data_IF_803229477321
#
_entry.id   IF_803229477321
#
_cell.length_a   1.000
_cell.length_b   1.000
_cell.length_c   1.000
_cell.angle_alpha   90.00
_cell.angle_beta   90.00
_cell.angle_gamma   90.00
#
_symmetry.space_group_name_H-M   'P 1'
#
loop_
_entity.id
_entity.type
_entity.pdbx_description
1 polymer ?
#
# COMPACT_ATOMS: atom_id res chain seq x y z
N UNK A 1 -33.52 -68.80 -38.61
CA UNK A 1 -32.06 -68.47 -38.06
C UNK A 1 -31.56 -66.72 -38.43
N UNK A 2 -32.01 -65.80 -39.09
CA UNK A 2 -31.85 -64.92 -38.93
C UNK A 2 -32.01 -63.79 -37.61
N UNK A 3 -33.04 -64.13 -36.82
CA UNK A 3 -33.15 -62.90 -35.46
C UNK A 3 -32.51 -63.89 -34.58
N UNK A 4 -31.92 -64.27 -34.45
CA UNK A 4 -30.55 -64.30 -33.37
C UNK A 4 -29.39 -63.39 -33.47
N UNK A 5 -29.31 -63.66 -34.68
CA UNK A 5 -27.59 -62.88 -34.98
C UNK A 5 -27.59 -61.20 -34.78
N UNK A 6 -29.03 -60.66 -34.74
CA UNK A 6 -29.76 -59.34 -34.77
C UNK A 6 -29.58 -58.91 -33.36
N UNK A 7 -29.97 -59.71 -32.31
CA UNK A 7 -29.82 -59.36 -30.85
C UNK A 7 -28.48 -59.57 -30.51
N UNK A 8 -27.68 -60.51 -30.98
CA UNK A 8 -26.02 -60.56 -30.21
C UNK A 8 -25.10 -59.15 -30.76
N UNK A 9 -25.87 -58.74 -31.97
CA UNK A 9 -24.83 -57.89 -32.75
C UNK A 9 -25.09 -56.44 -32.04
N UNK A 10 -26.92 -56.03 -31.39
CA UNK A 10 -27.09 -54.81 -30.83
C UNK A 10 -26.45 -54.55 -29.41
N UNK A 11 -26.32 -55.92 -28.54
CA UNK A 11 -25.56 -56.14 -27.39
C UNK A 11 -23.97 -55.99 -27.49
N UNK A 12 -23.64 -56.36 -28.21
CA UNK A 12 -22.19 -56.23 -28.36
C UNK A 12 -21.65 -54.15 -28.73
N UNK A 13 -22.70 -53.86 -29.53
CA UNK A 13 -22.84 -52.26 -29.65
C UNK A 13 -22.94 -51.55 -28.26
N UNK A 14 -23.78 -51.72 -27.74
CA UNK A 14 -24.48 -51.49 -26.56
C UNK A 14 -22.98 -51.37 -25.23
N UNK A 15 -22.74 -52.49 -25.30
CA UNK A 15 -21.83 -53.11 -24.41
C UNK A 15 -20.07 -52.21 -24.29
N UNK A 16 -19.80 -51.93 -25.65
CA UNK A 16 -18.62 -50.93 -26.30
C UNK A 16 -19.13 -49.19 -25.78
N UNK A 17 -20.52 -48.67 -26.00
CA UNK A 17 -21.09 -47.66 -25.82
C UNK A 17 -20.96 -47.28 -24.11
N UNK A 18 -21.10 -48.46 -23.54
CA UNK A 18 -21.27 -48.29 -21.99
C UNK A 18 -19.76 -48.09 -21.58
N UNK A 19 -18.88 -49.04 -22.36
CA UNK A 19 -17.59 -48.86 -21.73
C UNK A 19 -16.76 -47.47 -21.82
N UNK A 20 -17.19 -46.92 -22.87
CA UNK A 20 -16.91 -45.24 -23.10
C UNK A 20 -16.70 -43.90 -22.26
N UNK A 21 -18.08 -44.33 -21.67
CA UNK A 21 -18.52 -43.37 -20.60
C UNK A 21 -18.40 -43.71 -19.22
N UNK A 22 -17.50 -44.34 -19.07
CA UNK A 22 -16.91 -44.45 -17.45
C UNK A 22 -15.37 -44.22 -17.59
N UNK A 23 -14.96 -43.51 -18.88
CA UNK A 23 -13.19 -43.03 -18.36
C UNK A 23 -13.44 -41.59 -18.49
N UNK A 24 -14.50 -41.09 -17.81
CA UNK A 24 -13.77 -39.63 -17.88
C UNK A 24 -14.83 -39.12 -16.50
N UNK A 25 -14.33 -39.34 -15.47
CA UNK A 25 -14.26 -38.65 -14.15
C UNK A 25 -12.58 -38.30 -13.21
N UNK A 26 -11.73 -38.35 -13.89
CA UNK A 26 -10.86 -38.21 -13.03
C UNK A 26 -10.83 -37.25 -11.51
N UNK A 27 -11.10 -37.13 -10.95
CA UNK A 27 -11.47 -36.00 -9.36
C UNK A 27 -10.98 -34.92 -9.80
N UNK A 28 -11.61 -34.15 -9.97
CA UNK A 28 -10.81 -32.64 -10.04
C UNK A 28 -10.40 -32.87 -8.53
N UNK A 29 -8.97 -32.50 -8.12
CA UNK A 29 -8.22 -32.31 -7.37
C UNK A 29 -8.44 -30.72 -6.64
N UNK A 30 -9.35 -30.73 -5.39
CA UNK A 30 -9.46 -29.45 -5.18
C UNK A 30 -8.43 -28.30 -4.93
N UNK A 31 -7.83 -27.57 -5.95
CA UNK A 31 -6.79 -26.49 -6.41
C UNK A 31 -7.38 -25.83 -5.08
N UNK A 32 -6.85 -25.81 -3.71
CA UNK A 32 -6.67 -24.76 -2.48
C UNK A 32 -5.79 -24.14 -3.13
N UNK A 33 -6.23 -22.72 -3.76
CA UNK A 33 -5.64 -21.53 -3.86
C UNK A 33 -5.50 -21.02 -2.87
N UNK A 34 -4.80 -20.99 -1.95
CA UNK A 34 -3.84 -20.34 -0.47
C UNK A 34 -3.58 -18.63 -1.59
N UNK A 35 -4.96 -17.80 -1.11
CA UNK A 35 -4.16 -16.53 -1.01
C UNK A 35 -3.38 -16.16 -0.18
N UNK A 36 -2.07 -15.95 -0.50
CA UNK A 36 -0.80 -15.72 0.43
C UNK A 36 -0.65 -14.43 0.06
N UNK A 37 -1.51 -13.15 1.20
CA UNK A 37 -1.13 -11.74 0.93
C UNK A 37 0.46 -11.39 1.37
N UNK A 38 0.82 -10.88 0.49
CA UNK A 38 1.75 -10.50 0.43
C UNK A 38 2.01 -9.32 1.25
N UNK A 39 3.20 -8.88 2.34
CA UNK A 39 2.96 -8.09 3.01
C UNK A 39 3.64 -6.90 2.77
N UNK A 40 3.40 -5.79 1.90
CA UNK A 40 4.30 -4.44 1.80
C UNK A 40 4.87 -3.74 2.95
N UNK A 41 6.15 -3.13 3.67
CA UNK A 41 6.10 -2.86 4.60
C UNK A 41 7.65 -1.42 4.61
N UNK A 42 6.83 -0.27 4.33
CA UNK A 42 8.02 0.81 4.50
C UNK A 42 8.64 0.97 5.97
N UNK A 43 9.91 1.50 5.82
CA UNK A 43 10.28 1.97 7.31
C UNK A 43 11.52 2.62 6.85
N UNK A 44 12.44 3.73 7.36
CA UNK A 44 12.86 4.68 7.29
C UNK A 44 14.06 4.27 9.00
N UNK A 45 15.37 4.40 8.85
CA UNK A 45 16.43 4.59 9.50
C UNK A 45 17.53 5.88 10.03
N UNK A 46 17.39 6.59 10.98
CA UNK A 46 17.48 7.23 11.24
C UNK A 46 18.43 7.23 12.80
N UNK A 47 20.45 8.14 12.61
CA UNK A 47 21.08 7.94 12.99
C UNK A 47 20.62 8.44 15.01
N UNK A 48 21.68 8.52 15.36
CA UNK A 48 21.48 9.46 16.68
C UNK A 48 21.29 10.74 16.62
N UNK A 49 21.72 11.61 15.72
CA UNK A 49 21.28 12.86 14.77
C UNK A 49 20.72 13.15 14.15
N UNK A 50 19.47 12.19 14.25
CA UNK A 50 17.93 11.73 13.26
C UNK A 50 18.06 11.96 11.63
N UNK A 51 19.18 11.95 11.51
CA UNK A 51 19.76 11.88 10.11
C UNK A 51 19.29 10.43 9.32
N UNK A 52 19.08 10.54 7.85
CA UNK A 52 18.46 9.30 7.40
C UNK A 52 20.15 8.67 7.19
N UNK A 53 19.84 6.98 7.43
CA UNK A 53 20.80 6.06 6.92
C UNK A 53 20.63 5.69 5.75
N UNK A 54 21.02 5.88 4.54
CA UNK A 54 20.63 5.32 3.24
C UNK A 54 21.83 4.08 3.45
N UNK A 55 21.76 3.25 1.77
CA UNK A 55 22.39 2.41 1.58
C UNK A 55 22.45 0.98 2.14
N UNK A 56 21.53 1.01 2.88
CA UNK A 56 21.51 -0.28 3.66
C UNK A 56 21.02 -1.69 2.80
N UNK A 57 21.85 -2.77 2.90
CA UNK A 57 21.01 -3.97 1.92
C UNK A 57 20.38 -5.07 2.97
N UNK A 58 19.37 -5.68 2.17
CA UNK A 58 18.99 -7.22 2.73
C UNK A 58 19.54 -7.44 4.33
N UNK A 59 20.59 -7.93 4.07
CA UNK A 59 21.25 -8.55 5.04
C UNK A 59 22.06 -7.74 6.39
N UNK A 60 21.73 -6.23 6.15
CA UNK A 60 21.94 -5.27 7.21
C UNK A 60 20.63 -5.54 8.49
N UNK A 61 19.53 -6.09 8.23
CA UNK A 61 18.36 -6.00 8.80
C UNK A 61 17.53 -7.26 8.52
N UNK A 62 16.94 -7.55 10.00
CA UNK A 62 15.34 -8.59 10.05
C UNK A 62 14.67 -8.03 9.94
N UNK A 63 13.39 -8.78 9.69
CA UNK A 63 11.89 -8.63 9.59
C UNK A 63 11.49 -9.81 10.60
N UNK A 64 10.68 -9.39 11.51
CA UNK A 64 10.20 -10.17 12.44
C UNK A 64 8.64 -9.35 12.63
N UNK A 65 7.33 -10.15 12.77
CA UNK A 65 5.71 -10.63 12.86
C UNK A 65 6.30 -11.70 14.29
N UNK A 66 5.70 -11.23 15.35
CA UNK A 66 5.14 -12.10 16.32
C UNK A 66 6.57 -12.68 16.87
N UNK A 67 7.42 -12.17 16.69
CA UNK A 67 9.08 -12.63 16.82
C UNK A 67 9.31 -13.53 16.14
N UNK A 68 8.18 -14.33 14.89
CA UNK A 68 8.80 -14.88 13.64
C UNK A 68 9.56 -13.97 12.58
N UNK A 69 10.70 -14.78 12.33
CA UNK A 69 11.47 -13.71 11.59
C UNK A 69 11.07 -14.16 9.77
N UNK A 70 10.65 -13.55 9.13
CA UNK A 70 10.33 -13.13 7.69
C UNK A 70 11.41 -13.23 6.88
N UNK A 71 11.17 -14.00 5.77
CA UNK A 71 11.98 -13.83 4.91
C UNK A 71 11.97 -12.97 3.40
N UNK A 72 12.48 -12.07 3.56
CA UNK A 72 12.30 -10.67 2.66
C UNK A 72 12.27 -11.55 0.89
N UNK A 73 11.33 -10.74 0.63
CA UNK A 73 11.21 -11.15 -0.86
C UNK A 73 11.76 -10.07 -2.19
N UNK A 74 11.33 -8.98 -1.76
CA UNK A 74 12.11 -7.75 -2.60
C UNK A 74 12.19 -6.27 -1.16
N UNK A 75 13.17 -5.78 -2.42
CA UNK A 75 13.71 -4.64 -1.34
C UNK A 75 13.68 -3.60 -2.36
N UNK A 76 13.63 -2.25 -1.84
CA UNK A 76 13.95 -1.24 -2.70
C UNK A 76 13.99 -0.29 -1.84
N UNK A 77 15.38 0.89 -2.44
CA UNK A 77 15.33 1.70 -1.26
C UNK A 77 14.94 3.27 -1.98
N UNK A 78 14.21 4.14 -1.64
CA UNK A 78 13.60 5.31 -1.89
C UNK A 78 12.72 5.10 -3.25
N UNK A 79 12.70 5.54 -4.01
CA UNK A 79 11.94 5.54 -5.70
C UNK A 79 12.61 4.40 -6.33
N UNK A 80 13.61 3.80 -6.36
CA UNK A 80 14.13 2.98 -6.78
C UNK A 80 13.32 1.76 -7.36
N UNK A 81 13.68 1.31 -8.39
CA UNK A 81 12.38 -0.37 -8.63
C UNK A 81 13.06 -1.02 -7.39
N UNK A 82 11.85 -1.57 -7.11
CA UNK A 82 11.82 -3.43 -6.39
C UNK A 82 12.99 -4.06 -7.25
N UNK A 83 13.92 -4.58 -6.32
CA UNK A 83 14.72 -5.92 -6.60
C UNK A 83 14.43 -7.31 -5.79
N UNK A 84 14.51 -8.43 -6.08
CA UNK A 84 14.42 -9.16 -5.73
C UNK A 84 15.46 -9.54 -4.84
N UNK A 85 14.91 -10.26 -3.76
CA UNK A 85 16.53 -10.59 -2.47
C UNK A 85 16.65 -12.08 -2.86
N UNK A 86 17.73 -12.87 -3.11
CA UNK A 86 18.02 -14.03 -3.47
C UNK A 86 18.63 -14.88 -1.80
N UNK A 87 18.20 -16.17 -1.84
CA UNK A 87 19.00 -17.00 -0.62
C UNK A 87 20.20 -16.58 -0.11
N UNK A 88 21.29 -16.29 -0.61
CA UNK A 88 22.56 -15.75 -0.72
C UNK A 88 22.63 -14.18 0.02
N UNK A 89 21.71 -13.22 -0.03
CA UNK A 89 21.53 -11.81 0.00
C UNK A 89 21.37 -11.19 -0.88
N UNK A 90 21.51 -11.73 -1.99
CA UNK A 90 21.80 -10.88 -3.39
C UNK A 90 20.81 -10.06 -3.75
N UNK A 91 21.33 -9.11 -4.60
CA UNK A 91 19.88 -8.51 -4.88
C UNK A 91 20.18 -8.67 -6.57
N UNK A 92 18.51 -8.79 -7.26
CA UNK A 92 18.24 -9.23 -8.70
C UNK A 92 17.43 -8.54 -9.12
N UNK A 93 17.57 -7.75 -10.22
CA UNK A 93 16.20 -7.11 -10.82
C UNK A 93 15.10 -8.10 -10.70
N UNK A 94 14.00 -7.74 -10.70
CA UNK A 94 12.79 -8.19 -10.96
C UNK A 94 12.63 -8.51 -12.31
N UNK A 95 12.31 -9.76 -13.04
CA UNK A 95 12.05 -9.46 -14.55
C UNK A 95 10.90 -9.38 -14.94
N UNK A 96 10.80 -8.30 -15.70
CA UNK A 96 9.43 -8.10 -16.21
C UNK A 96 9.02 -9.62 -16.28
N UNK A 97 7.50 -9.88 -16.49
CA UNK A 97 7.17 -11.49 -16.66
C UNK A 97 6.56 -11.03 -18.08
N UNK A 98 7.14 -10.42 -19.13
CA UNK A 98 6.61 -10.61 -20.54
C UNK A 98 6.99 -11.66 -21.15
N UNK A 99 5.98 -12.95 -21.24
CA UNK A 99 5.35 -13.76 -21.48
C UNK A 99 4.78 -13.20 -22.63
N UNK A 100 5.31 -13.45 -24.29
CA UNK A 100 4.28 -13.60 -25.34
C UNK A 100 3.21 -14.69 -25.28
N UNK A 101 1.86 -14.16 -25.45
CA UNK A 101 1.34 -15.04 -25.14
C UNK A 101 1.17 -16.40 -25.99
N UNK A 102 1.99 -17.28 -25.19
CA UNK A 102 2.07 -18.77 -25.69
C UNK A 102 0.25 -19.07 -25.49
N UNK A 103 0.53 -20.26 -26.87
CA UNK A 103 -0.82 -21.37 -26.97
C UNK A 103 -1.84 -21.45 -25.46
N UNK A 104 -2.78 -21.00 -25.33
CA UNK A 104 -3.77 -21.25 -24.26
C UNK A 104 -4.08 -22.90 -24.24
N UNK A 105 -3.34 -23.84 -23.42
CA UNK A 105 -3.11 -25.08 -23.65
C UNK A 105 -2.43 -25.86 -22.71
N UNK A 106 -1.15 -25.51 -21.84
CA UNK A 106 -0.27 -25.73 -21.32
C UNK A 106 -0.61 -25.49 -19.02
N UNK A 107 -1.17 -26.41 -18.40
CA UNK A 107 -0.60 -26.75 -16.67
C UNK A 107 0.74 -26.29 -16.75
N UNK A 108 0.83 -25.22 -16.31
CA UNK A 108 1.96 -24.61 -15.83
C UNK A 108 1.98 -24.60 -14.41
N UNK A 109 2.43 -25.44 -13.40
CA UNK A 109 2.70 -25.77 -11.88
C UNK A 109 3.25 -24.32 -11.55
N UNK A 110 1.48 -23.16 -11.00
CA UNK A 110 2.42 -22.62 -10.34
C UNK A 110 3.65 -22.75 -10.08
N UNK A 111 4.58 -21.53 -10.19
CA UNK A 111 6.10 -21.10 -10.02
C UNK A 111 6.26 -20.80 -8.65
N UNK A 112 5.79 -21.44 -6.99
CA UNK A 112 6.84 -20.57 -6.42
C UNK A 112 7.47 -19.44 -5.92
N UNK A 113 8.43 -19.55 -7.23
CA UNK A 113 9.23 -18.10 -7.50
C UNK A 113 8.20 -16.73 -7.88
N UNK A 114 7.23 -16.95 -8.86
CA UNK A 114 6.52 -15.96 -9.36
C UNK A 114 6.18 -14.94 -8.41
N UNK A 115 7.00 -14.02 -8.48
CA UNK A 115 6.57 -12.54 -7.42
C UNK A 115 5.38 -11.95 -8.52
N UNK A 116 4.52 -11.84 -7.41
CA UNK A 116 3.12 -10.93 -8.26
C UNK A 116 3.95 -9.58 -8.62
N UNK A 117 2.91 -9.29 -9.81
CA UNK A 117 3.60 -8.45 -10.91
C UNK A 117 3.39 -6.95 -10.12
N UNK A 118 2.24 -7.01 -8.86
CA UNK A 118 2.28 -5.52 -8.09
C UNK A 118 3.37 -4.96 -7.78
N UNK A 119 4.52 -5.85 -7.84
CA UNK A 119 5.54 -5.55 -6.87
C UNK A 119 6.47 -4.27 -8.30
N UNK A 120 6.00 -4.44 -9.50
CA UNK A 120 7.05 -4.00 -10.17
C UNK A 120 6.84 -2.70 -10.63
N UNK A 121 5.71 -1.85 -9.76
CA UNK A 121 5.67 -0.38 -10.06
C UNK A 121 6.94 -0.14 -9.26
N UNK A 122 7.63 1.11 -10.05
CA UNK A 122 8.79 2.03 -9.86
C UNK A 122 8.10 3.60 -8.96
N UNK A 123 8.92 3.71 -8.13
CA UNK A 123 8.44 5.22 -7.61
C UNK A 123 7.03 4.80 -6.49
N UNK A 124 6.66 5.90 -5.65
CA UNK A 124 5.92 5.90 -4.86
C UNK A 124 4.26 6.24 -5.47
N UNK A 125 3.30 5.81 -5.18
CA UNK A 125 1.79 6.12 -5.28
C UNK A 125 1.39 7.98 -4.37
N UNK A 126 1.35 7.78 -4.94
CA UNK A 126 1.30 10.08 -3.47
C UNK A 126 -0.07 9.79 -3.75
N UNK A 127 -1.34 9.92 -3.02
CA UNK A 127 -2.48 10.46 -2.86
C UNK A 127 -2.48 11.72 -1.47
N UNK A 128 -2.77 12.61 -2.13
CA UNK A 128 -3.07 14.17 -1.54
C UNK A 128 -4.55 14.13 -1.33
N UNK A 129 -4.98 14.40 -0.08
CA UNK A 129 -6.13 14.50 0.43
C UNK A 129 -6.36 15.89 1.06
N UNK A 130 -6.94 16.44 0.14
CA UNK A 130 -7.15 18.49 0.40
C UNK A 130 -8.12 18.94 1.46
N UNK A 131 -7.88 18.97 2.44
CA UNK A 131 -9.13 19.68 2.90
C UNK A 131 -9.69 21.19 2.56
N UNK A 132 -11.07 21.63 1.85
CA UNK A 132 -11.30 22.67 1.21
C UNK A 132 -12.81 23.03 1.95
N UNK A 133 -12.97 22.47 3.42
CA UNK A 133 -13.96 22.90 4.19
C UNK A 133 -13.78 24.79 4.69
N UNK A 134 -14.77 24.75 5.31
CA UNK A 134 -14.67 26.51 5.55
C UNK A 134 -13.86 26.47 6.84
N UNK A 135 -13.39 25.78 7.33
CA UNK A 135 -12.34 25.18 8.41
C UNK A 135 -10.80 26.43 7.87
N UNK A 136 -10.58 25.69 6.94
CA UNK A 136 -9.35 25.93 5.59
C UNK A 136 -9.47 27.19 4.95
N UNK A 137 -10.99 28.23 5.22
CA UNK A 137 -11.12 29.35 4.39
C UNK A 137 -9.47 30.29 4.48
N UNK A 138 -9.34 30.86 5.03
CA UNK A 138 -8.24 31.37 5.70
C UNK A 138 -6.88 30.95 4.80
N UNK A 139 -6.76 29.93 5.01
CA UNK A 139 -5.55 29.10 4.39
C UNK A 139 -5.25 28.59 3.05
N UNK A 140 -6.54 28.94 2.41
CA UNK A 140 -6.43 27.94 1.08
C UNK A 140 -5.45 28.28 0.07
N UNK A 141 -5.44 29.54 0.04
CA UNK A 141 -4.48 29.77 -1.43
C UNK A 141 -3.16 29.11 -0.94
N UNK A 142 -2.83 29.62 0.33
CA UNK A 142 -1.42 29.18 0.40
C UNK A 142 -1.08 27.59 0.64
N UNK A 143 -2.02 27.16 1.34
CA UNK A 143 -2.01 25.21 1.40
C UNK A 143 -2.04 24.78 -0.47
N UNK A 144 -3.11 25.58 -1.17
CA UNK A 144 -2.90 25.26 -2.15
C UNK A 144 -1.40 25.33 -2.89
N UNK A 145 -1.09 26.55 -2.88
CA UNK A 145 0.89 26.50 -3.63
C UNK A 145 1.54 25.87 -2.72
N UNK A 146 1.80 25.99 -1.95
CA UNK A 146 2.70 24.74 -0.67
C UNK A 146 1.91 23.10 -1.63
N UNK A 147 1.39 22.76 -1.59
CA UNK A 147 1.04 21.33 -1.79
C UNK A 147 1.30 21.41 -3.48
N UNK A 148 1.04 22.43 -4.74
CA UNK A 148 1.25 22.69 -5.60
C UNK A 148 3.06 22.69 -5.68
N UNK A 149 3.94 23.08 -4.90
CA UNK A 149 5.45 22.87 -4.62
C UNK A 149 6.08 21.67 -4.37
N UNK A 150 5.14 21.22 -3.67
CA UNK A 150 5.36 19.63 -3.14
C UNK A 150 5.19 18.67 -4.22
N UNK A 151 3.90 18.77 -5.51
CA UNK A 151 3.86 18.40 -6.43
C UNK A 151 5.33 18.04 -7.05
N UNK A 152 5.48 19.71 -7.71
CA UNK A 152 6.85 20.12 -8.32
C UNK A 152 8.09 18.87 -7.96
N UNK A 153 8.44 19.16 -6.60
CA UNK A 153 9.30 18.54 -6.04
C UNK A 153 9.07 16.87 -5.86
N UNK A 154 8.13 16.11 -6.20
CA UNK A 154 8.43 14.43 -6.10
C UNK A 154 9.27 13.53 -7.40
N UNK A 155 9.72 12.58 -7.11
CA UNK A 155 10.69 12.04 -7.75
C UNK A 155 10.11 11.86 -9.20
N UNK A 156 10.42 11.78 -10.50
CA UNK A 156 10.18 11.51 -11.60
C UNK A 156 9.15 10.30 -11.77
N UNK A 157 9.63 9.27 -11.33
CA UNK A 157 9.15 7.73 -11.02
C UNK A 157 7.56 8.01 -10.00
N UNK A 158 7.30 8.64 -9.43
CA UNK A 158 6.58 8.80 -8.41
C UNK A 158 5.16 9.50 -9.25
N UNK A 159 3.81 8.74 -8.74
CA UNK A 159 2.61 8.84 -9.24
C UNK A 159 2.00 9.85 -8.13
N UNK A 160 0.70 11.15 -9.06
CA UNK A 160 0.06 11.68 -7.83
C UNK A 160 -1.11 11.45 -8.42
N UNK A 161 -2.07 11.38 -6.62
CA UNK A 161 -3.69 11.84 -7.28
C UNK A 161 -3.91 12.99 -6.47
N UNK A 162 -4.58 14.09 -6.84
CA UNK A 162 -5.15 14.62 -6.24
C UNK A 162 -6.58 14.86 -5.70
N UNK A 163 -6.63 14.96 -4.38
CA UNK A 163 -8.74 14.49 -4.31
C UNK A 163 -8.39 15.63 -2.98
N UNK A 164 -9.93 16.02 -3.08
CA UNK A 164 -10.15 17.39 -2.23
C UNK A 164 -11.62 17.18 -1.66
N UNK A 165 -11.95 17.61 -0.24
CA UNK A 165 -12.95 17.39 0.28
C UNK A 165 -13.48 18.41 0.84
N UNK A 166 -14.86 18.47 1.59
CA UNK A 166 -15.61 19.07 2.57
C UNK A 166 -16.94 18.28 2.84
N UNK A 167 -17.67 18.38 2.34
CA UNK A 167 -18.76 17.32 2.90
C UNK A 167 -18.72 16.10 2.14
N UNK A 168 -18.21 16.49 0.66
CA UNK A 168 -17.79 14.68 0.34
C UNK A 168 -16.94 14.92 -0.51
N UNK A 169 -15.71 13.74 -0.79
CA UNK A 169 -14.93 13.27 -1.22
C UNK A 169 -14.93 13.71 -2.72
N UNK A 170 -14.25 14.76 -3.97
CA UNK A 170 -14.18 14.99 -5.15
C UNK A 170 -12.60 14.50 -5.51
N UNK A 171 -12.97 13.66 -6.38
CA UNK A 171 -11.42 12.94 -7.12
C UNK A 171 -11.00 14.08 -7.70
N UNK A 172 -10.23 15.05 -7.83
CA UNK A 172 -9.71 16.22 -8.38
C UNK A 172 -8.89 16.07 -10.10
N UNK A 173 -8.03 14.49 -9.26
CA UNK A 173 -6.95 14.08 -10.54
C UNK A 173 -6.92 12.74 -9.92
N UNK A 174 -7.37 12.05 -11.30
CA UNK A 174 -6.86 10.28 -10.87
C UNK A 174 -5.24 10.41 -10.75
N UNK A 175 -4.86 9.26 -10.19
CA UNK A 175 -3.14 8.70 -10.09
C UNK A 175 -2.49 8.92 -11.23
N UNK A 176 -1.22 9.99 -11.50
CA UNK A 176 -0.85 9.88 -13.27
C UNK A 176 0.56 10.31 -12.61
N UNK A 177 1.07 10.64 -13.63
CA UNK A 177 2.58 11.42 -13.35
C UNK A 177 2.82 12.55 -13.86
N UNK A 178 1.61 13.01 -14.28
CA UNK A 178 1.40 14.23 -15.12
C UNK A 178 1.47 15.67 -13.76
N UNK A 179 2.83 16.26 -13.36
CA UNK A 179 2.72 17.54 -12.31
C UNK A 179 1.65 18.23 -13.42
N UNK A 180 1.65 18.57 -14.24
CA UNK A 180 0.65 20.11 -14.71
C UNK A 180 -0.57 19.73 -14.61
N UNK A 181 -0.93 18.22 -14.87
CA UNK A 181 -2.53 17.99 -14.75
C UNK A 181 -2.58 18.00 -13.41
N UNK A 182 -2.28 17.28 -11.96
CA UNK A 182 -1.67 17.49 -11.00
C UNK A 182 -2.38 19.10 -10.48
N UNK A 183 -1.40 19.71 -10.51
CA UNK A 183 -1.79 21.00 -10.06
C UNK A 183 -2.75 21.68 -10.97
N UNK A 184 -3.51 21.56 -12.01
CA UNK A 184 -4.29 22.38 -12.69
C UNK A 184 -5.30 22.22 -12.20
N UNK A 185 -6.27 20.39 -11.86
CA UNK A 185 -6.69 19.60 -10.71
C UNK A 185 -6.82 20.29 -9.48
N UNK A 186 -5.51 21.02 -8.79
CA UNK A 186 -5.60 21.37 -7.37
C UNK A 186 -6.48 22.57 -7.60
N UNK A 187 -5.74 23.70 -8.65
CA UNK A 187 -6.14 24.94 -8.72
C UNK A 187 -7.92 25.44 -8.92
N UNK A 188 -8.36 24.34 -9.75
CA UNK A 188 -9.85 23.99 -9.37
C UNK A 188 -10.42 23.69 -8.46
N UNK A 189 -9.84 23.07 -7.42
CA UNK A 189 -10.35 22.50 -6.06
C UNK A 189 -11.60 24.06 -6.12
N UNK A 190 -12.84 23.94 -4.81
CA UNK A 190 -13.92 24.98 -4.53
C UNK A 190 -13.84 24.10 -2.95
N UNK A 191 -13.89 25.58 -2.29
CA UNK A 191 -14.77 25.74 -0.90
C UNK A 191 -15.65 25.40 -0.98
N UNK A 192 -15.65 24.37 -0.04
CA UNK A 192 -17.03 23.77 0.47
C UNK A 192 -17.64 24.41 2.45
N UNK A 193 -18.14 23.48 2.98
CA UNK A 193 -18.91 24.16 3.78
C UNK A 193 -18.25 23.29 5.19
N UNK A 194 -19.00 22.06 5.28
CA UNK A 194 -18.92 20.89 6.22
C UNK A 194 -17.18 20.10 5.79
N UNK A 195 -16.85 20.07 7.31
CA UNK A 195 -15.55 19.07 6.92
C UNK A 195 -15.99 17.43 7.27
N UNK A 196 -15.75 16.64 6.70
CA UNK A 196 -16.40 15.07 6.56
C UNK A 196 -14.93 14.11 6.30
N UNK A 197 -13.96 14.36 6.83
CA UNK A 197 -12.18 14.08 7.19
C UNK A 197 -12.19 12.67 6.71
N UNK A 198 -12.50 12.15 7.97
CA UNK A 198 -12.86 10.76 8.11
C UNK A 198 -13.51 9.88 7.24
N UNK A 199 -14.52 10.11 6.89
CA UNK A 199 -15.21 9.63 5.70
C UNK A 199 -14.36 9.63 4.38
N UNK A 200 -14.15 10.93 4.10
CA UNK A 200 -13.25 11.16 2.72
C UNK A 200 -11.77 10.56 2.74
N UNK A 201 -11.19 10.10 3.41
CA UNK A 201 -10.14 9.24 4.23
C UNK A 201 -10.34 8.20 3.82
N UNK A 202 -11.45 7.48 4.34
CA UNK A 202 -11.48 6.43 4.24
C UNK A 202 -11.84 5.89 3.28
N UNK A 203 -12.19 6.70 2.01
CA UNK A 203 -12.71 6.34 0.57
C UNK A 203 -11.47 6.69 0.00
N UNK A 204 -10.68 7.69 0.14
CA UNK A 204 -9.02 7.97 -0.22
C UNK A 204 -8.41 6.47 -0.17
N UNK A 205 -7.83 5.79 1.28
CA UNK A 205 -7.55 4.77 1.43
C UNK A 205 -8.02 3.33 0.59
N UNK A 206 -9.31 3.23 0.73
CA UNK A 206 -9.85 1.88 0.03
C UNK A 206 -9.60 2.26 -1.91
N UNK A 207 -9.61 3.28 -2.41
CA UNK A 207 -8.52 4.20 -3.79
C UNK A 207 -7.83 3.42 -3.43
N UNK A 208 -6.61 3.85 -2.75
CA UNK A 208 -4.86 3.92 -2.40
C UNK A 208 -4.57 2.35 -2.89
N UNK A 209 -5.63 1.68 -1.23
CA UNK A 209 -5.48 -0.02 -1.76
C UNK A 209 -5.52 -0.56 -2.96
N UNK A 210 -6.22 0.01 -4.08
CA UNK A 210 -6.56 -1.06 -5.17
C UNK A 210 -5.38 -0.38 -5.76
N UNK A 211 -4.62 0.25 -5.83
CA UNK A 211 -3.28 0.74 -6.42
C UNK A 211 -2.33 -0.26 -6.11
N UNK A 212 -1.40 -1.33 -7.12
CA UNK A 212 -0.31 -1.59 -6.95
C UNK A 212 1.16 -0.96 -6.71
N UNK A 213 1.76 -1.49 -5.71
CA UNK A 213 2.79 -1.26 -5.51
C UNK A 213 2.89 0.23 -3.88
N UNK A 214 4.12 0.65 -3.69
CA UNK A 214 4.09 1.75 -2.48
C UNK A 214 3.13 2.52 -2.55
N UNK A 215 2.11 2.92 -1.97
CA UNK A 215 1.44 3.61 -1.76
C UNK A 215 1.17 4.64 -0.41
N UNK A 216 1.00 5.88 -0.22
CA UNK A 216 0.93 6.42 0.85
C UNK A 216 0.00 7.96 0.32
N UNK A 217 -0.78 8.23 1.68
CA UNK A 217 -1.63 9.39 1.90
C UNK A 217 -1.22 10.67 2.43
N UNK A 218 -1.01 11.85 2.15
CA UNK A 218 -1.21 12.52 2.52
C UNK A 218 -1.94 13.89 3.01
N UNK A 219 -2.70 13.75 4.06
CA UNK A 219 -3.78 14.89 4.20
C UNK A 219 -3.07 16.67 4.75
N UNK A 220 -3.97 17.53 4.10
CA UNK A 220 -3.72 18.49 4.52
C UNK A 220 -5.43 19.04 4.84
N UNK A 221 -4.65 19.59 6.63
CA UNK A 221 -6.31 19.93 7.32
C UNK A 221 -6.20 20.40 8.49
N UNK A 222 -7.23 21.43 8.40
CA UNK A 222 -7.15 22.66 9.76
C UNK A 222 -7.33 21.42 11.21
N UNK A 223 -8.20 20.30 10.70
CA UNK A 223 -8.09 19.26 11.87
C UNK A 223 -9.71 19.03 12.11
N UNK A 224 -10.87 19.78 12.39
CA UNK A 224 -11.85 19.77 12.71
C UNK A 224 -12.77 18.45 11.76
N UNK A 225 -13.71 18.05 12.63
CA UNK A 225 -14.48 16.60 11.56
C UNK A 225 -15.79 16.80 11.96
N UNK A 226 -17.04 17.49 11.86
CA UNK A 226 -18.21 17.81 11.72
C UNK A 226 -19.29 16.90 10.98
N UNK A 227 -19.10 15.84 10.28
CA UNK A 227 -19.92 16.05 9.22
C UNK A 227 -19.76 14.19 8.85
N UNK A 228 -18.80 13.69 9.27
CA UNK A 228 -18.18 12.01 8.98
C UNK A 228 -19.08 11.28 9.83
N UNK A 229 -19.75 10.12 9.64
CA UNK A 229 -20.42 9.07 10.02
C UNK A 229 -19.49 8.21 10.23
N UNK A 230 -17.42 7.73 10.06
CA UNK A 230 -16.71 7.19 10.82
C UNK A 230 -16.09 7.36 11.73
N UNK A 231 -15.78 6.54 12.63
CA UNK A 231 -14.87 7.34 13.50
C UNK A 231 -13.25 7.13 13.39
N UNK A 232 -12.33 8.39 13.77
CA UNK A 232 -10.78 7.83 12.97
C UNK A 232 -10.41 6.49 13.38
N UNK A 233 -10.98 6.19 14.56
CA UNK A 233 -9.98 4.41 15.00
C UNK A 233 -10.52 3.42 13.43
N UNK A 234 -12.21 3.38 12.93
CA UNK A 234 -11.91 3.08 11.63
C UNK A 234 -11.44 3.16 10.57
N UNK A 235 -10.56 4.33 10.33
CA UNK A 235 -9.70 4.84 9.25
C UNK A 235 -8.70 4.39 9.44
N UNK A 236 -8.33 4.16 10.65
CA UNK A 236 -6.57 3.77 11.40
C UNK A 236 -7.19 2.31 11.48
N UNK A 237 -8.11 1.72 11.56
CA UNK A 237 -7.67 0.05 11.07
C UNK A 237 -7.94 0.00 9.87
N UNK A 238 -8.38 0.54 8.97
CA UNK A 238 -8.66 0.24 7.35
C UNK A 238 -6.90 0.71 7.14
N UNK A 239 -6.20 1.59 7.06
CA UNK A 239 -4.83 1.99 7.02
C UNK A 239 -3.60 1.01 7.59
N UNK A 240 -3.93 0.58 8.73
CA UNK A 240 -3.20 -0.49 8.99
C UNK A 240 -3.04 -1.84 8.34
N UNK A 241 -4.94 -2.05 8.28
CA UNK A 241 -4.37 -3.40 7.29
C UNK A 241 -4.02 -3.37 5.72
N UNK A 242 -4.57 -1.83 5.30
CA UNK A 242 -3.89 -2.35 3.67
C UNK A 242 -2.17 -2.10 3.81
N UNK A 243 -1.87 -1.52 4.84
CA UNK A 243 -0.28 -1.31 5.23
C UNK A 243 -0.08 0.76 4.40
N UNK A 244 -1.06 1.06 4.48
CA UNK A 244 -0.48 2.53 4.05
C UNK A 244 -0.20 3.39 5.11
N UNK A 245 1.41 4.02 4.80
CA UNK A 245 1.89 5.21 5.57
C UNK A 245 0.63 6.84 5.05
N UNK A 246 -0.22 6.86 6.60
CA UNK A 246 -0.68 8.34 6.04
C UNK A 246 0.34 9.69 7.28
N UNK A 247 0.61 10.61 6.29
CA UNK A 247 1.38 11.62 6.54
C UNK A 247 -0.05 12.97 6.49
N UNK A 248 0.49 13.35 7.77
CA UNK A 248 -0.89 14.80 7.84
C UNK A 248 -0.06 15.65 8.18
N UNK A 249 -0.54 16.83 7.67
CA UNK A 249 0.22 18.32 7.67
C UNK A 249 -1.07 19.35 8.48
N UNK A 250 -1.10 19.53 9.79
CA UNK A 250 -2.50 20.06 9.94
C UNK A 250 -1.87 21.77 9.90
N UNK A 251 -2.73 22.49 9.66
CA UNK A 251 -2.66 24.41 9.69
C UNK A 251 -2.97 24.79 10.93
N UNK A 252 -3.83 23.89 11.95
CA UNK A 252 -3.96 24.14 13.21
C UNK A 252 -2.47 23.82 14.44
N UNK A 253 -2.96 25.01 15.18
CA UNK A 253 -2.16 24.85 16.54
C UNK A 253 -3.00 23.49 17.24
N UNK A 254 -1.28 22.87 17.91
CA UNK A 254 -1.82 21.44 18.83
C UNK A 254 -2.89 22.13 19.90
N UNK A 255 -2.09 23.44 20.94
CA UNK A 255 -3.53 23.99 21.63
C UNK A 255 -4.41 24.55 21.24
N UNK A 256 -5.04 24.63 20.31
CA UNK A 256 -5.94 24.86 19.61
C UNK A 256 -6.80 24.02 19.84
N UNK A 257 -6.31 23.17 19.00
CA UNK A 257 -7.21 21.82 19.00
C UNK A 257 -6.52 20.32 18.87
N UNK A 258 -6.59 20.21 20.47
CA UNK A 258 -5.26 19.06 20.98
C UNK A 258 -6.17 17.56 21.03
N UNK A 259 -7.99 17.96 20.46
CA UNK A 259 -8.59 16.62 19.94
C UNK A 259 -7.89 15.94 18.94
N UNK A 260 -7.95 16.98 17.88
CA UNK A 260 -7.52 16.45 16.43
C UNK A 260 -6.13 15.91 16.09
N UNK A 261 -5.55 17.32 16.94
CA UNK A 261 -3.95 16.88 16.67
C UNK A 261 -3.34 15.36 17.79
N UNK A 262 -3.78 15.03 18.35
CA UNK A 262 -3.80 13.44 19.29
C UNK A 262 -4.40 12.61 18.07
N UNK A 263 -6.06 12.76 17.35
CA UNK A 263 -5.96 11.50 16.83
C UNK A 263 -4.96 11.68 15.56
N UNK A 264 -4.85 12.73 14.57
CA UNK A 264 -3.37 13.02 13.51
C UNK A 264 -2.35 12.22 14.20
N UNK A 265 -1.93 12.44 15.26
CA UNK A 265 -0.67 11.94 15.77
C UNK A 265 -0.78 10.20 16.01
N UNK A 266 -1.84 10.03 16.79
CA UNK A 266 -2.05 8.31 16.54
C UNK A 266 -2.28 7.89 15.79
N UNK A 267 -3.01 8.24 13.99
CA UNK A 267 -3.46 7.98 12.66
C UNK A 267 -2.06 7.83 11.88
N UNK A 268 -1.45 8.82 12.44
CA UNK A 268 0.14 8.97 11.22
C UNK A 268 1.50 7.59 12.31
N UNK A 269 0.90 7.86 13.26
CA UNK A 269 1.93 6.70 13.96
C UNK A 269 1.79 5.40 13.58
N UNK A 270 0.63 5.00 13.90
CA UNK A 270 0.19 3.65 13.61
C UNK A 270 0.40 2.85 12.20
N UNK A 271 0.52 4.08 11.58
CA UNK A 271 0.69 3.48 9.88
C UNK A 271 1.60 3.68 9.21
N UNK A 272 2.94 4.30 10.21
CA UNK A 272 4.56 4.23 10.13
C UNK A 272 4.73 5.84 9.24
N UNK A 273 3.52 6.53 8.91
CA UNK A 273 3.37 8.13 8.55
C UNK A 273 4.14 9.35 9.48
N UNK A 274 4.09 10.17 9.51
CA UNK A 274 4.52 11.39 10.28
C UNK A 274 3.02 12.40 10.26
N UNK A 275 2.53 13.00 11.68
CA UNK A 275 1.90 14.50 11.68
C UNK A 275 3.07 15.58 11.67
N UNK A 276 2.61 16.41 10.97
CA UNK A 276 3.06 18.03 11.28
C UNK A 276 2.06 19.09 11.72
N UNK A 277 2.62 19.92 12.48
CA UNK A 277 1.80 21.04 13.03
C UNK A 277 1.90 22.38 12.11
N UNK A 278 1.74 22.94 11.16
CA UNK A 278 2.34 23.74 10.39
C UNK A 278 1.24 24.99 10.17
N UNK A 279 1.28 25.94 11.42
CA UNK A 279 0.10 26.68 11.14
C UNK A 279 0.57 27.97 9.99
N UNK A 280 2.20 27.84 9.67
CA UNK A 280 2.41 29.20 8.90
C UNK A 280 2.73 28.60 7.50
N UNK A 281 3.31 29.57 6.30
CA UNK A 281 3.14 29.07 5.23
C UNK A 281 4.71 28.27 4.96
N UNK A 282 5.28 29.11 5.70
CA UNK A 282 7.05 28.19 6.17
C UNK A 282 7.12 27.07 6.47
N UNK A 283 6.27 27.04 7.27
CA UNK A 283 6.03 25.48 8.45
C UNK A 283 5.27 24.73 7.55
N UNK A 284 4.52 24.34 6.51
CA UNK A 284 4.01 24.21 5.48
C UNK A 284 4.85 23.10 4.62
N UNK A 285 5.59 23.99 3.97
CA UNK A 285 6.83 23.97 2.97
C UNK A 285 7.84 23.12 4.08
N UNK A 286 8.15 23.01 5.28
CA UNK A 286 9.28 22.33 5.53
C UNK A 286 8.39 21.19 5.89
N UNK A 287 7.54 20.97 6.31
CA UNK A 287 6.40 19.58 6.38
C UNK A 287 6.43 18.84 5.11
N UNK A 288 6.35 19.76 4.08
CA UNK A 288 6.32 18.86 2.48
C UNK A 288 7.57 18.38 1.92
N UNK A 289 8.34 19.52 2.92
CA UNK A 289 9.92 18.93 2.33
C UNK A 289 10.21 17.37 3.04
N UNK A 290 10.36 17.68 4.30
CA UNK A 290 10.69 16.50 5.23
C UNK A 290 9.27 15.14 5.12
N UNK A 291 8.39 15.45 4.23
CA UNK A 291 7.85 14.10 3.50
C UNK A 291 8.65 13.68 2.56
N UNK A 292 8.47 14.34 1.50
CA UNK A 292 9.94 14.52 0.54
C UNK A 292 11.25 13.51 1.09
N UNK A 293 11.69 13.45 1.85
CA UNK A 293 13.12 13.52 2.33
C UNK A 293 12.42 12.15 3.14
N UNK A 294 11.37 11.41 3.67
CA UNK A 294 10.79 10.68 4.07
C UNK A 294 10.91 9.60 2.83
N UNK A 295 10.08 9.77 1.78
CA UNK A 295 9.44 9.38 0.38
C UNK A 295 10.83 8.38 -0.07
N UNK A 296 11.83 9.62 0.03
CA UNK A 296 13.07 9.76 -0.77
C UNK A 296 14.28 8.47 -0.40
N UNK A 297 14.13 8.57 1.39
CA UNK A 297 15.14 7.94 1.79
C UNK A 297 14.54 6.61 2.64
N UNK A 298 13.30 6.21 2.68
CA UNK A 298 13.02 4.84 3.17
C UNK A 298 13.36 3.83 2.48
N UNK A 299 13.43 2.52 3.08
CA UNK A 299 13.61 1.51 2.46
C UNK A 299 12.18 1.03 2.57
N UNK A 300 11.76 -0.22 1.70
CA UNK A 300 10.74 -0.93 1.11
C UNK A 300 10.80 -2.52 1.20
N UNK A 301 10.06 -3.40 1.84
CA UNK A 301 10.68 -4.50 1.57
C UNK A 301 8.95 -5.02 1.21
N UNK A 302 9.07 -6.52 0.77
CA UNK A 302 7.79 -7.17 0.97
C UNK A 302 8.64 -8.68 1.09
N UNK A 303 7.41 -9.49 1.96
CA UNK A 303 7.73 -10.93 2.62
C UNK A 303 5.95 -11.32 2.33
N UNK A 304 6.37 -12.84 2.03
CA UNK A 304 5.20 -13.63 2.69
C UNK A 304 5.41 -14.38 3.94
N UNK A 305 4.10 -13.87 4.78
CA UNK A 305 3.77 -14.19 6.36
C UNK A 305 4.44 -15.41 6.61
N UNK A 306 5.42 -15.79 6.89
CA UNK A 306 5.38 -17.71 7.48
C UNK A 306 4.30 -17.71 8.66
N UNK A 307 4.10 -19.42 9.13
CA UNK A 307 2.82 -19.69 9.46
C UNK A 307 2.72 -19.20 10.97
N UNK A 308 2.20 -18.24 11.23
CA UNK A 308 1.25 -17.45 12.75
C UNK A 308 0.47 -18.10 12.92
N UNK A 309 -0.30 -18.67 14.43
CA UNK A 309 -1.19 -18.73 15.10
C UNK A 309 -1.88 -17.92 15.34
N UNK A 310 -1.40 -16.26 15.55
CA UNK A 310 -1.80 -15.13 15.60
C UNK A 310 -3.08 -14.44 14.65
N UNK A 311 -4.26 -15.07 14.73
CA UNK A 311 -5.33 -14.41 13.85
C UNK A 311 -5.56 -12.64 13.82
N UNK A 312 -5.00 -12.06 14.82
CA UNK A 312 -5.43 -10.82 15.53
C UNK A 312 -4.46 -9.48 14.87
N UNK A 313 -4.20 -8.72 15.54
CA UNK A 313 -2.97 -8.21 15.36
C UNK A 313 -1.91 -8.43 15.78
N UNK A 314 -1.47 -8.76 14.05
CA UNK A 314 0.77 -9.10 14.21
C UNK A 314 1.34 -8.01 14.43
N UNK A 315 2.38 -8.06 15.12
CA UNK A 315 3.41 -6.73 15.24
C UNK A 315 4.51 -7.21 14.17
N UNK A 316 5.09 -6.24 14.06
CA UNK A 316 6.09 -5.63 13.07
C UNK A 316 7.32 -5.28 13.91
N UNK A 317 8.28 -6.15 13.54
CA UNK A 317 9.70 -5.37 14.11
C UNK A 317 11.03 -5.35 13.66
N UNK A 318 11.32 -4.30 13.04
CA UNK A 318 12.35 -4.18 12.43
C UNK A 318 13.93 -4.07 13.16
N UNK A 319 15.20 -5.24 12.69
CA UNK A 319 16.33 -5.04 13.78
C UNK A 319 17.31 -4.52 12.72
N UNK A 320 17.86 -3.94 13.06
CA UNK A 320 19.49 -3.81 12.58
C UNK A 320 20.90 -5.44 12.89
N UNK A 321 21.32 -5.63 11.63
CA UNK A 321 21.98 -7.14 12.46
C UNK A 321 23.73 -6.45 13.19
N UNK A 322 23.78 -5.06 12.72
CA UNK A 322 25.13 -4.99 13.22
C UNK A 322 24.91 -4.27 14.61
N UNK A 323 25.93 -4.67 15.33
CA UNK A 323 25.90 -3.98 16.67
C UNK A 323 25.39 -2.27 16.94
N UNK A 324 26.75 -1.74 15.73
CA UNK A 324 27.52 -0.49 15.79
C UNK A 324 25.32 0.57 15.33
N UNK A 325 24.93 0.11 14.83
CA UNK A 325 23.70 0.68 14.22
C UNK A 325 22.77 0.00 15.60
N UNK A 326 22.93 -0.62 16.32
CA UNK A 326 21.61 -0.90 17.31
C UNK A 326 20.73 0.50 17.57
N UNK A 327 21.75 1.84 18.28
CA UNK A 327 21.04 2.65 18.70
C UNK A 327 20.31 3.52 17.76
N UNK A 328 20.43 3.06 16.45
CA UNK A 328 19.51 3.59 15.14
C UNK A 328 18.14 3.50 15.57
N UNK A 329 17.34 4.76 15.21
CA UNK A 329 15.99 4.45 15.64
C UNK A 329 15.05 4.17 14.19
N UNK A 330 14.50 2.89 14.33
CA UNK A 330 13.87 2.73 13.07
C UNK A 330 11.94 3.43 13.17
N UNK A 331 11.80 3.70 11.90
CA UNK A 331 10.66 3.89 12.28
C UNK A 331 10.07 2.95 11.18
N UNK A 332 9.02 2.49 11.46
CA UNK A 332 8.01 1.48 10.75
C UNK A 332 6.57 1.74 11.31
N UNK A 333 5.54 0.78 10.32
CA UNK A 333 4.00 0.60 11.33
C UNK A 333 4.54 -0.34 12.04
N UNK A 334 3.69 -0.16 13.56
CA UNK A 334 3.67 -1.02 14.40
C UNK A 334 3.29 -2.71 14.28
N UNK A 335 2.42 -2.93 13.08
CA UNK A 335 1.89 -4.17 12.77
C UNK A 335 1.00 -3.91 12.52
N UNK A 336 -0.06 -4.82 11.75
CA UNK A 336 -1.21 -5.37 10.98
C UNK A 336 -2.27 -6.34 11.08
N UNK A 337 -3.27 -6.19 10.89
CA UNK A 337 -4.13 -7.97 11.01
C UNK A 337 -4.46 -8.24 9.73
N UNK A 338 -3.95 -9.74 9.65
CA UNK A 338 -3.89 -10.17 8.45
C UNK A 338 -5.76 -10.08 7.97
N UNK A 339 -5.62 -10.37 6.31
CA UNK A 339 -7.17 -10.57 6.27
C UNK A 339 -7.57 -11.97 6.38
N UNK A 340 -8.77 -12.19 6.54
CA UNK A 340 -9.75 -13.46 6.56
C UNK A 340 -9.86 -13.74 5.04
N UNK A 341 -9.06 -14.63 4.98
CA UNK A 341 -9.05 -15.25 3.23
C UNK A 341 -11.36 -16.11 3.77
N UNK A 342 -11.65 -15.65 2.84
CA UNK A 342 -13.12 -16.26 2.74
C UNK A 342 -13.26 -17.47 1.45
#
# INVERSE_FOLDING_TARGET
MNKIAGILSTCLIAAIAAGFWLRAQEPEQPTFRVKVDMVVLGFTVLDQKNKYVNGLKPKDFKVYEDEIAQKVATFAEGSRSPMQVLENGDLRPLRASGGEPGPVGANVPANPDAIDTRTEATGTNVFVLFDTSNYMYRGFVYASDSIADFIRGLDRSDSIAVYTYSRNLNRAVPLNRDRGMAIGGLRKAVAGDDSALYNCLLLTLRDAAKVPGRTVVIVFSNGPDNASMVSPEDVRAVAEDEGIPIYVISTSEVTKDPISSNIFKRISANTGGKSYFAKTWQKQIEAFESIREDLGNSYTVTYYPQPNPNEGFRKIRVELTDEAMRKYKIRARPGYRPQRGF
#
